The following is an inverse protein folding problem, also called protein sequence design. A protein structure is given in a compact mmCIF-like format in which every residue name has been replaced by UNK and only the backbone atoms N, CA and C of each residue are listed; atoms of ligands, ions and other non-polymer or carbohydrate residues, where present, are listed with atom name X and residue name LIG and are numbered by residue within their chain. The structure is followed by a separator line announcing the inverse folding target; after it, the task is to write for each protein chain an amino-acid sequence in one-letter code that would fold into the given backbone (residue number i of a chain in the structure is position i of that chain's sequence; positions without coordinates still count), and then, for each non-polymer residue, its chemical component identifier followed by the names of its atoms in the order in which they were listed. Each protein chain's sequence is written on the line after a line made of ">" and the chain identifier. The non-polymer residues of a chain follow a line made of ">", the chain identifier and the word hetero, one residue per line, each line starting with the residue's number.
data_IF_067831829159
#
_entry.id   IF_067831829159
#
_cell.length_a   1.000
_cell.length_b   1.000
_cell.length_c   1.000
_cell.angle_alpha   90.00
_cell.angle_beta   90.00
_cell.angle_gamma   90.00
#
_symmetry.space_group_name_H-M   'P 1'
#
loop_
_entity.id
_entity.type
_entity.pdbx_description
1 polymer ?
#
# COMPACT_ATOMS: atom_id res chain seq x y z
N UNK A 1 -18.81 -10.30 -25.63
CA UNK A 1 -19.06 -9.86 -24.16
C UNK A 1 -20.66 -9.96 -24.52
N UNK A 2 -21.49 -10.38 -24.12
CA UNK A 2 -22.74 -9.76 -23.84
C UNK A 2 -23.25 -8.70 -23.23
N UNK A 3 -23.81 -7.81 -24.04
CA UNK A 3 -24.26 -6.63 -23.36
C UNK A 3 -25.62 -6.76 -22.88
N UNK A 4 -25.78 -7.18 -21.06
CA UNK A 4 -26.89 -7.08 -20.21
C UNK A 4 -27.50 -5.68 -20.70
N UNK A 5 -29.11 -6.10 -20.84
CA UNK A 5 -29.62 -4.47 -20.96
C UNK A 5 -29.81 -3.96 -19.34
N UNK A 6 -29.44 -2.62 -19.60
CA UNK A 6 -29.49 -1.53 -18.83
C UNK A 6 -28.22 -2.23 -17.24
N UNK A 7 -27.64 -2.57 -17.78
CA UNK A 7 -25.91 -2.62 -16.83
C UNK A 7 -25.02 -1.78 -16.78
N UNK A 8 -25.05 -1.11 -16.04
CA UNK A 8 -24.15 0.14 -15.89
C UNK A 8 -22.93 -0.42 -15.17
N UNK A 9 -21.82 -0.28 -15.67
CA UNK A 9 -20.48 -0.29 -15.34
C UNK A 9 -19.15 0.69 -15.20
N UNK A 10 -18.17 0.95 -14.29
CA UNK A 10 -17.79 1.98 -14.47
C UNK A 10 -16.13 1.55 -13.92
N UNK A 11 -14.82 1.64 -14.24
CA UNK A 11 -13.76 1.25 -13.74
C UNK A 11 -12.83 2.62 -13.52
N UNK A 12 -12.40 3.19 -12.24
CA UNK A 12 -11.25 3.99 -12.65
C UNK A 12 -10.14 3.76 -11.48
N UNK A 13 -9.06 4.21 -12.27
CA UNK A 13 -7.46 3.88 -11.56
C UNK A 13 -7.39 4.87 -10.53
N UNK A 14 -6.87 4.92 -9.60
CA UNK A 14 -6.48 6.18 -8.77
C UNK A 14 -4.92 6.51 -8.92
N UNK A 15 -4.86 7.15 -8.75
CA UNK A 15 -3.41 8.02 -8.67
C UNK A 15 -2.38 7.73 -8.09
N UNK A 16 -2.50 7.08 -6.47
CA UNK A 16 -1.94 5.90 -5.92
C UNK A 16 -2.18 4.60 -6.08
N UNK A 17 -0.42 4.35 -5.86
CA UNK A 17 0.23 3.01 -5.31
C UNK A 17 0.20 2.89 -4.25
N UNK A 18 0.51 1.08 -4.15
CA UNK A 18 0.88 0.80 -2.51
C UNK A 18 1.80 -0.17 -3.19
N UNK A 19 2.78 -0.23 -2.01
CA UNK A 19 4.15 -1.13 -2.08
C UNK A 19 4.28 -1.59 -0.48
N UNK A 20 4.52 -2.57 -0.13
CA UNK A 20 4.88 -3.42 1.27
C UNK A 20 6.65 -2.86 1.43
N UNK A 21 6.59 -3.04 3.02
CA UNK A 21 7.86 -3.05 3.12
C UNK A 21 7.70 -3.85 4.18
N UNK A 22 9.00 -4.14 5.27
CA UNK A 22 9.12 -4.95 6.06
C UNK A 22 9.85 -4.28 7.54
N UNK A 23 9.33 -4.58 8.92
CA UNK A 23 9.91 -4.23 9.67
C UNK A 23 10.48 -5.65 10.24
N UNK A 24 11.56 -5.75 10.98
CA UNK A 24 11.78 -7.23 10.80
C UNK A 24 11.77 -7.41 11.99
N UNK A 25 11.48 -8.59 12.73
CA UNK A 25 11.60 -9.12 14.67
C UNK A 25 12.26 -8.73 15.27
N UNK A 26 13.34 -8.56 14.96
CA UNK A 26 14.43 -7.70 15.69
C UNK A 26 14.55 -6.29 15.98
N UNK A 27 13.38 -5.47 15.42
CA UNK A 27 12.90 -3.88 15.58
C UNK A 27 11.85 -3.91 15.77
N UNK A 28 11.15 -4.85 15.53
CA UNK A 28 9.33 -4.99 15.67
C UNK A 28 9.09 -4.87 17.28
N UNK A 29 10.08 -5.12 17.84
CA UNK A 29 9.62 -5.28 19.40
C UNK A 29 9.69 -3.96 20.10
N UNK A 30 10.09 -3.21 19.26
CA UNK A 30 9.99 -1.40 19.47
C UNK A 30 9.01 -0.83 19.44
N UNK A 31 7.63 -1.65 18.68
CA UNK A 31 6.53 -0.65 18.14
C UNK A 31 5.20 -1.66 19.52
N UNK A 32 4.35 -1.06 20.04
CA UNK A 32 3.23 -1.31 20.57
C UNK A 32 2.74 -2.42 19.78
N UNK A 33 2.40 -3.51 20.31
CA UNK A 33 1.82 -4.50 19.41
C UNK A 33 0.01 -4.35 19.72
N UNK A 34 -0.48 -5.11 18.70
CA UNK A 34 -2.12 -4.88 18.50
C UNK A 34 -2.70 -3.45 18.40
N UNK A 35 -2.22 -2.49 17.51
CA UNK A 35 -2.45 -1.23 17.39
C UNK A 35 -2.12 -0.92 16.08
N UNK A 36 -3.14 -0.34 15.42
CA UNK A 36 -3.21 0.40 13.64
C UNK A 36 -2.19 1.20 13.98
N UNK A 37 -0.40 1.23 13.74
CA UNK A 37 0.48 2.03 13.21
C UNK A 37 0.02 3.20 12.25
N UNK A 38 0.34 4.52 12.20
CA UNK A 38 0.05 4.70 10.73
C UNK A 38 0.23 6.38 11.00
N UNK A 39 1.36 6.80 9.75
CA UNK A 39 1.83 7.46 9.12
C UNK A 39 1.54 8.78 8.35
N UNK A 40 0.71 9.79 8.72
CA UNK A 40 0.06 10.45 7.80
C UNK A 40 0.83 11.81 7.35
N UNK A 41 1.10 11.51 5.62
CA UNK A 41 1.71 13.38 5.00
C UNK A 41 0.41 13.74 4.38
N UNK A 42 -0.43 13.68 4.74
CA UNK A 42 -1.65 14.56 3.45
C UNK A 42 -1.77 13.54 2.39
N UNK A 43 -0.83 13.75 1.69
CA UNK A 43 -1.07 13.31 -0.13
C UNK A 43 -0.31 11.63 -0.29
N UNK A 44 -0.03 11.28 0.94
CA UNK A 44 0.28 9.92 0.81
C UNK A 44 0.75 9.47 2.70
N UNK A 45 0.49 8.00 2.92
CA UNK A 45 0.93 7.51 4.22
C UNK A 45 1.43 6.35 4.36
N UNK A 46 1.91 5.94 5.63
CA UNK A 46 2.24 4.38 5.66
C UNK A 46 1.27 4.01 7.02
N UNK A 47 0.99 2.46 6.77
CA UNK A 47 0.24 1.45 7.98
C UNK A 47 1.04 0.40 7.97
N UNK A 48 1.33 -0.03 9.49
CA UNK A 48 1.73 -1.18 9.74
C UNK A 48 0.83 -2.20 10.67
N UNK A 49 1.35 -3.34 10.39
CA UNK A 49 0.47 -4.29 10.75
C UNK A 49 0.80 -5.42 11.41
N UNK A 50 0.48 -5.66 12.12
CA UNK A 50 2.25 -6.82 13.39
C UNK A 50 1.61 -8.14 12.60
N UNK A 51 2.32 -9.03 12.55
CA UNK A 51 2.47 -10.42 12.05
C UNK A 51 2.95 -11.06 13.35
N UNK A 52 2.81 -12.54 13.23
CA UNK A 52 3.02 -13.42 14.17
C UNK A 52 3.99 -14.10 15.16
N UNK A 53 4.83 -13.40 14.47
CA UNK A 53 6.68 -13.54 13.66
C UNK A 53 7.12 -12.78 14.61
N UNK A 54 6.33 -11.64 15.17
CA UNK A 54 7.15 -9.84 15.86
C UNK A 54 7.51 -9.20 14.75
N UNK A 55 7.00 -9.41 13.34
CA UNK A 55 7.36 -8.73 12.33
C UNK A 55 6.64 -7.34 12.10
N UNK A 56 6.41 -6.81 11.10
CA UNK A 56 5.54 -5.52 10.52
C UNK A 56 5.55 -5.48 9.15
N UNK A 57 4.08 -5.57 8.32
CA UNK A 57 4.36 -5.10 7.23
C UNK A 57 3.21 -3.79 7.42
N UNK A 58 4.41 -3.38 6.18
CA UNK A 58 4.09 -1.76 6.32
C UNK A 58 3.96 -1.42 4.69
N UNK A 59 2.47 -0.93 4.72
CA UNK A 59 2.16 -0.44 3.16
C UNK A 59 2.19 0.84 2.85
N UNK A 60 2.73 1.31 2.45
CA UNK A 60 3.34 2.77 2.03
C UNK A 60 2.40 2.60 0.63
N UNK A 61 1.18 4.24 0.67
CA UNK A 61 0.40 4.38 -0.01
C UNK A 61 0.92 5.72 -0.97
N UNK A 62 1.21 6.04 -1.91
CA UNK A 62 1.60 7.34 -2.89
C UNK A 62 1.16 7.20 -3.89
N UNK A 63 1.10 8.65 -4.52
CA UNK A 63 0.77 9.09 -6.20
C UNK A 63 2.38 8.36 -7.29
N UNK A 64 1.95 7.65 -7.38
CA UNK A 64 2.72 7.02 -9.12
C UNK A 64 3.77 7.67 -9.26
N UNK A 65 3.85 9.48 -9.53
CA UNK A 65 4.37 10.55 -10.04
C UNK A 65 5.98 10.71 -9.11
N UNK A 66 5.42 10.40 -7.22
CA UNK A 66 6.42 10.16 -6.92
C UNK A 66 6.79 9.42 -6.07
N UNK A 67 6.53 8.00 -6.28
CA UNK A 67 7.30 6.63 -6.67
C UNK A 67 8.47 7.01 -7.85
N UNK A 68 8.12 7.84 -8.72
CA UNK A 68 8.84 7.59 -10.17
C UNK A 68 10.11 8.69 -9.57
N UNK A 69 9.53 9.56 -8.75
CA UNK A 69 10.62 10.22 -8.58
C UNK A 69 11.96 9.49 -7.33
N UNK A 70 11.38 8.67 -6.83
CA UNK A 70 12.49 7.54 -5.83
C UNK A 70 13.06 6.61 -6.81
N UNK A 71 14.10 7.31 -7.54
CA UNK A 71 15.06 6.71 -8.93
C UNK A 71 16.04 5.73 -8.23
N UNK A 72 16.65 6.15 -6.92
CA UNK A 72 17.73 5.82 -6.53
C UNK A 72 17.78 5.69 -4.77
N UNK A 73 18.73 4.84 -4.26
CA UNK A 73 19.00 4.60 -3.07
C UNK A 73 19.23 6.16 -2.32
N UNK A 74 19.91 6.92 -2.57
CA UNK A 74 19.97 8.18 -1.83
C UNK A 74 19.16 9.19 -1.66
N UNK A 75 17.86 9.34 -3.04
CA UNK A 75 17.00 9.85 -2.77
C UNK A 75 15.92 8.95 -2.25
N UNK A 76 15.88 8.36 -2.04
CA UNK A 76 14.97 6.82 -1.60
C UNK A 76 15.22 7.56 0.44
N UNK A 77 16.92 7.34 0.44
CA UNK A 77 17.06 7.70 1.99
C UNK A 77 16.38 8.69 2.37
N UNK A 78 16.58 9.92 1.75
CA UNK A 78 16.69 11.48 2.01
C UNK A 78 15.16 11.44 2.43
N UNK A 79 14.07 11.01 1.23
CA UNK A 79 12.99 11.28 1.29
C UNK A 79 12.26 10.74 2.66
N UNK A 80 12.56 9.62 2.82
CA UNK A 80 12.61 9.05 3.90
C UNK A 80 12.62 9.24 5.66
N UNK A 81 14.11 9.49 5.53
CA UNK A 81 14.67 10.82 6.45
C UNK A 81 14.10 11.78 6.89
N UNK A 82 13.34 12.69 5.68
CA UNK A 82 12.80 14.12 5.80
C UNK A 82 11.46 13.67 6.33
N UNK A 83 10.52 12.91 5.74
CA UNK A 83 9.44 12.71 5.82
C UNK A 83 8.67 11.33 6.93
N UNK A 84 9.68 10.20 6.97
CA UNK A 84 9.83 9.42 8.20
C UNK A 84 10.27 8.96 8.78
N UNK A 85 10.98 9.55 9.71
CA UNK A 85 12.28 9.88 10.13
C UNK A 85 12.36 8.55 11.42
N UNK A 86 11.46 8.20 12.10
CA UNK A 86 11.10 7.25 13.03
C UNK A 86 10.84 5.56 12.27
N UNK A 87 10.43 5.96 11.34
CA UNK A 87 10.10 4.07 10.46
C UNK A 87 11.63 3.77 9.98
N UNK A 88 12.71 4.57 9.07
CA UNK A 88 13.87 4.86 9.11
C UNK A 88 14.03 3.53 10.06
N UNK A 89 14.72 3.76 11.05
CA UNK A 89 15.11 3.09 12.64
C UNK A 89 14.45 1.76 12.51
N UNK A 90 13.66 1.47 12.25
CA UNK A 90 12.33 0.78 12.82
C UNK A 90 12.46 -0.52 11.36
N UNK A 91 12.29 0.22 10.04
CA UNK A 91 12.71 -0.93 8.65
C UNK A 91 14.00 -0.78 8.86
N UNK A 92 14.99 -0.31 8.69
CA UNK A 92 16.47 -0.03 8.45
C UNK A 92 16.80 0.55 7.03
N UNK A 93 17.76 0.81 6.93
CA UNK A 93 18.16 1.33 6.12
C UNK A 93 18.25 0.65 4.53
N UNK A 94 19.44 -0.47 5.18
CA UNK A 94 19.42 -1.01 4.31
C UNK A 94 18.26 -2.22 3.30
N UNK A 95 17.48 -2.75 4.41
CA UNK A 95 16.21 -3.17 4.37
C UNK A 95 15.31 -2.63 3.54
N UNK A 96 14.88 -1.14 3.97
CA UNK A 96 14.25 -0.23 2.92
C UNK A 96 14.78 -0.32 1.66
N UNK A 97 15.73 0.28 1.35
CA UNK A 97 16.15 0.24 -0.38
C UNK A 97 16.23 -1.39 -0.78
N UNK A 98 16.56 -2.17 -0.21
CA UNK A 98 16.43 -3.35 -0.62
C UNK A 98 14.77 -4.08 -1.36
N UNK A 99 13.83 -3.66 -0.30
CA UNK A 99 12.44 -4.26 -0.53
C UNK A 99 11.67 -2.80 -1.17
N UNK A 100 12.19 -1.60 -1.10
CA UNK A 100 11.68 -0.68 -2.40
C UNK A 100 12.17 -0.81 -3.70
N UNK A 101 13.60 -1.53 -3.88
CA UNK A 101 13.45 -1.67 -5.49
C UNK A 101 13.25 -3.00 -5.93
N UNK A 102 13.78 -3.92 -5.24
CA UNK A 102 12.98 -5.79 -5.23
C UNK A 102 11.13 -5.96 -5.90
N UNK A 103 10.66 -4.84 -5.63
CA UNK A 103 8.86 -5.03 -6.10
C UNK A 103 9.06 -3.29 -6.63
N UNK A 104 7.65 -3.55 -7.38
CA UNK A 104 6.85 -2.33 -7.89
C UNK A 104 5.61 -1.47 -7.47
N UNK A 105 5.27 -0.59 -7.33
CA UNK A 105 4.15 -0.15 -6.79
C UNK A 105 2.93 -0.71 -7.35
N UNK A 106 1.71 -1.27 -6.75
CA UNK A 106 0.33 -2.02 -7.05
C UNK A 106 0.14 -0.79 -7.30
N UNK A 107 -1.24 -1.35 -8.18
CA UNK A 107 -1.92 -0.25 -8.44
C UNK A 107 -3.47 -0.60 -7.89
N UNK A 108 -4.32 0.78 -7.72
CA UNK A 108 -5.48 0.90 -7.03
C UNK A 108 -6.49 0.92 -7.89
N UNK A 109 -7.71 0.29 -8.12
CA UNK A 109 -8.23 0.18 -8.80
C UNK A 109 -10.16 0.22 -8.00
N UNK A 110 -10.65 1.32 -8.56
CA UNK A 110 -12.25 1.47 -8.27
C UNK A 110 -13.20 0.56 -9.17
N UNK A 111 -13.79 -0.04 -8.78
CA UNK A 111 -15.01 -0.99 -9.43
C UNK A 111 -16.41 -0.59 -8.84
N UNK A 112 -17.64 -0.04 -9.88
CA UNK A 112 -18.77 0.10 -9.43
C UNK A 112 -19.46 -0.73 -11.01
N UNK A 113 -20.58 -1.23 -10.18
CA UNK A 113 -21.49 -1.82 -11.41
C UNK A 113 -23.04 -1.62 -10.89
N UNK A 114 -23.88 -1.74 -11.58
CA UNK A 114 -25.38 -2.13 -11.03
C UNK A 114 -25.82 -2.82 -11.98
N UNK A 115 -27.39 -3.60 -12.44
CA UNK A 115 -27.45 -4.54 -11.00
C UNK A 115 -26.47 -5.07 -10.56
N UNK A 116 -26.37 -5.83 -9.08
CA UNK A 116 -25.22 -6.45 -8.72
C UNK A 116 -25.84 -7.76 -8.67
N UNK A 117 -26.79 -8.42 -9.93
CA UNK A 117 -27.83 -9.86 -10.04
C UNK A 117 -28.02 -9.96 -11.29
N UNK A 118 -27.93 -11.03 -12.10
CA UNK A 118 -28.46 -11.35 -13.41
C UNK A 118 -30.04 -12.40 -13.18
N UNK A 119 -30.74 -11.87 -13.67
CA UNK A 119 -32.23 -12.92 -13.45
C UNK A 119 -32.74 -12.69 -12.05
N UNK A 120 -33.46 -13.22 -11.59
CA UNK A 120 -33.60 -14.13 -9.95
C UNK A 120 -32.91 -14.39 -9.29
N UNK A 121 -31.40 -14.27 -9.63
CA UNK A 121 -30.77 -15.04 -8.96
C UNK A 121 -29.89 -13.74 -7.78
N UNK A 122 -30.57 -13.54 -6.45
CA UNK A 122 -29.70 -12.81 -5.64
C UNK A 122 -28.27 -12.64 -5.48
N UNK A 123 -27.62 -13.58 -6.17
CA UNK A 123 -26.03 -13.40 -6.08
C UNK A 123 -24.99 -12.80 -7.05
N UNK A 124 -24.50 -12.10 -7.09
CA UNK A 124 -23.43 -12.06 -7.64
C UNK A 124 -21.72 -12.54 -7.12
N UNK A 125 -21.58 -13.88 -7.93
CA UNK A 125 -20.31 -14.73 -7.30
C UNK A 125 -19.28 -14.22 -7.87
N UNK A 126 -18.40 -13.57 -7.22
CA UNK A 126 -16.80 -13.03 -8.26
C UNK A 126 -16.37 -14.41 -8.11
#
# INVERSE_FOLDING_TARGET
>A
MQQIPLFEFSQKHIEHGYLELSIPPERGGKMIPNHLHIWPRGEFMMIALPNQDQSWTVTLFMPFERFHKLDNEEKLLMFFKETFPDSVNLIGENELVENFFESKPFVLLSVKCKPYHFESKHECRI
#
